data_IF_517388283919
#
_entry.id   IF_517388283919
#
_cell.length_a   1.000
_cell.length_b   1.000
_cell.length_c   1.000
_cell.angle_alpha   90.00
_cell.angle_beta   90.00
_cell.angle_gamma   90.00
#
_symmetry.space_group_name_H-M   'P 1'
#
loop_
_entity.id
_entity.type
_entity.pdbx_description
1 polymer ?
#
# COMPACT_ATOMS: atom_id res chain seq x y z
N UNK A 1 -0.18 13.78 12.53
CA UNK A 1 0.70 13.46 11.42
C UNK A 1 1.67 14.06 10.69
N UNK A 2 2.42 14.98 10.53
CA UNK A 2 3.28 15.97 9.92
C UNK A 2 4.83 14.81 10.53
N UNK A 3 4.42 14.58 11.88
CA UNK A 3 5.74 14.15 12.60
C UNK A 3 6.13 12.50 11.75
N UNK A 4 4.87 11.92 11.73
CA UNK A 4 5.02 10.56 11.28
C UNK A 4 5.46 10.05 9.82
N UNK A 5 4.88 11.32 9.33
CA UNK A 5 6.07 11.48 7.63
C UNK A 5 7.08 11.68 7.55
N UNK A 6 7.46 12.71 8.21
CA UNK A 6 8.74 13.31 8.36
C UNK A 6 9.86 12.03 9.06
N UNK A 7 9.38 11.17 10.24
CA UNK A 7 10.05 10.06 10.30
C UNK A 7 10.09 8.83 9.00
N UNK A 8 8.65 8.31 8.38
CA UNK A 8 8.81 7.70 7.44
C UNK A 8 9.54 8.01 6.25
N UNK A 9 9.91 9.14 6.04
CA UNK A 9 10.97 9.90 4.93
C UNK A 9 12.37 9.59 4.94
N UNK A 10 12.93 9.71 6.62
CA UNK A 10 13.65 9.37 6.86
C UNK A 10 14.29 8.42 7.02
N UNK A 11 13.52 7.40 7.66
CA UNK A 11 13.76 6.04 6.89
C UNK A 11 13.66 5.41 5.80
N UNK A 12 12.50 5.69 4.98
CA UNK A 12 12.57 5.72 3.35
C UNK A 12 14.26 6.07 2.98
N UNK A 13 14.70 7.53 3.25
CA UNK A 13 15.60 7.51 2.87
C UNK A 13 17.35 7.03 3.35
N UNK A 14 16.82 6.53 4.79
CA UNK A 14 18.19 5.40 5.02
C UNK A 14 18.02 4.03 5.02
N UNK A 15 17.12 3.44 4.82
CA UNK A 15 16.59 1.98 4.99
C UNK A 15 16.26 1.54 3.11
N UNK A 16 15.55 2.62 2.87
CA UNK A 16 14.65 2.61 1.78
C UNK A 16 15.27 1.79 0.52
N UNK A 17 14.26 0.59 -0.06
CA UNK A 17 14.95 0.75 -1.73
C UNK A 17 13.74 0.23 -2.31
N UNK A 18 14.22 0.18 -3.93
CA UNK A 18 13.16 0.08 -4.94
C UNK A 18 12.46 -1.65 -4.82
N UNK A 19 10.86 -1.12 -4.99
CA UNK A 19 10.44 -2.27 -5.27
C UNK A 19 10.39 -3.51 -6.15
N UNK A 20 10.95 -2.51 -7.21
CA UNK A 20 11.61 -3.32 -8.58
C UNK A 20 12.57 -3.56 -9.28
N UNK A 21 13.26 -4.50 -9.43
CA UNK A 21 14.25 -5.04 -9.95
C UNK A 21 15.10 -3.99 -10.86
N UNK A 22 16.00 -3.85 -11.30
CA UNK A 22 16.41 -2.92 -12.25
C UNK A 22 16.14 -3.67 -13.45
N UNK A 23 16.19 -5.05 -14.00
CA UNK A 23 15.52 -5.92 -15.16
C UNK A 23 14.20 -5.84 -14.94
N UNK A 24 13.36 -5.98 -14.07
CA UNK A 24 11.86 -6.01 -14.48
C UNK A 24 11.64 -4.29 -14.50
N UNK A 25 12.37 -3.22 -13.93
CA UNK A 25 12.00 -1.64 -14.26
C UNK A 25 11.91 -1.67 -15.60
N UNK A 26 13.40 -2.22 -16.45
CA UNK A 26 13.79 -2.29 -17.81
C UNK A 26 12.87 -2.66 -18.56
N UNK A 27 12.15 -3.99 -18.32
CA UNK A 27 10.54 -4.69 -18.78
C UNK A 27 9.69 -3.83 -19.28
N UNK A 28 8.94 -3.03 -17.75
CA UNK A 28 7.95 -2.45 -17.71
C UNK A 28 7.94 -0.88 -18.59
N UNK A 29 8.72 -0.01 -17.95
CA UNK A 29 9.61 0.75 -18.77
C UNK A 29 9.45 0.93 -20.84
N UNK A 30 9.68 -0.46 -21.08
CA UNK A 30 9.79 -0.87 -22.58
C UNK A 30 8.21 -1.19 -22.79
N UNK A 31 7.53 -1.76 -22.08
CA UNK A 31 6.00 -2.23 -22.22
C UNK A 31 5.66 -0.85 -22.15
N UNK A 32 5.31 0.29 -21.20
CA UNK A 32 4.79 1.71 -21.34
C UNK A 32 5.66 2.59 -21.56
N UNK A 33 6.05 2.35 -22.69
CA UNK A 33 6.69 3.32 -23.53
C UNK A 33 5.81 4.42 -23.75
N UNK A 34 4.86 4.17 -24.44
CA UNK A 34 3.38 4.52 -25.19
C UNK A 34 2.66 5.28 -23.43
N UNK A 35 3.16 5.21 -22.38
CA UNK A 35 2.77 5.94 -21.43
C UNK A 35 3.71 7.23 -21.11
N UNK A 36 3.00 8.66 -20.89
CA UNK A 36 3.56 9.70 -20.25
C UNK A 36 4.15 9.01 -18.92
N UNK A 37 5.37 9.92 -18.50
CA UNK A 37 5.81 9.74 -17.31
C UNK A 37 5.13 9.78 -15.71
N UNK A 38 4.30 10.12 -15.89
CA UNK A 38 2.68 10.27 -14.58
C UNK A 38 1.53 9.22 -14.74
N UNK A 39 1.87 8.50 -16.08
CA UNK A 39 1.01 7.22 -16.42
C UNK A 39 1.84 5.86 -16.32
N UNK A 40 3.68 6.22 -15.83
CA UNK A 40 4.00 4.59 -15.71
C UNK A 40 4.07 3.91 -14.14
N UNK A 41 3.77 3.05 -14.39
CA UNK A 41 3.78 2.77 -12.56
C UNK A 41 4.71 2.23 -12.39
N UNK A 42 5.11 2.22 -11.28
CA UNK A 42 6.35 1.64 -10.40
C UNK A 42 7.67 1.92 -10.46
N UNK A 43 8.01 3.51 -11.29
CA UNK A 43 9.16 3.77 -11.33
C UNK A 43 9.47 4.43 -9.83
N UNK A 44 8.83 4.29 -8.76
CA UNK A 44 9.39 5.62 -8.22
C UNK A 44 8.44 4.72 -6.70
N UNK A 45 8.75 3.75 -6.50
CA UNK A 45 7.99 2.72 -5.51
C UNK A 45 9.07 2.10 -4.42
N UNK A 46 9.55 2.43 -3.12
CA UNK A 46 10.23 2.12 -2.18
C UNK A 46 9.76 1.69 -0.94
N UNK A 47 10.43 0.94 -0.33
CA UNK A 47 9.99 -0.23 1.08
C UNK A 47 11.04 0.14 1.84
N UNK A 48 10.80 -0.23 3.21
CA UNK A 48 11.56 -0.10 4.17
C UNK A 48 10.94 -1.36 5.01
N UNK A 49 11.84 -2.56 5.54
CA UNK A 49 11.07 -3.43 5.97
C UNK A 49 12.36 -4.10 6.80
N UNK A 50 11.75 -4.57 8.23
CA UNK A 50 13.04 -5.69 8.60
C UNK A 50 12.62 -6.94 8.46
N UNK A 51 12.32 -7.35 7.15
CA UNK A 51 12.43 -8.40 6.74
C UNK A 51 13.53 -8.62 5.31
N UNK A 52 14.08 -10.04 5.96
CA UNK A 52 14.95 -10.36 5.34
C UNK A 52 14.85 -11.06 3.83
N UNK A 53 15.30 -10.68 2.53
CA UNK A 53 14.73 -10.39 1.68
C UNK A 53 16.15 -11.49 0.45
N UNK A 54 16.80 -10.39 0.58
CA UNK A 54 18.10 -10.70 -0.22
C UNK A 54 19.61 -10.31 0.56
N UNK A 55 20.58 -10.43 0.49
CA UNK A 55 21.59 -10.15 1.19
C UNK A 55 22.19 -8.96 1.12
N UNK A 56 21.81 -7.84 -0.16
CA UNK A 56 22.60 -7.14 -0.37
C UNK A 56 21.80 -6.30 0.14
N UNK A 57 20.52 -5.97 0.80
CA UNK A 57 19.61 -4.79 1.04
C UNK A 57 19.65 -4.92 2.72
N UNK A 58 19.87 -3.63 2.58
CA UNK A 58 19.61 -2.39 4.12
C UNK A 58 18.54 -3.26 4.91
N UNK A 59 18.39 -4.00 5.99
CA UNK A 59 16.95 -4.04 6.47
C UNK A 59 17.06 -2.64 7.87
N UNK A 60 16.01 -2.73 7.96
CA UNK A 60 15.28 -2.03 9.02
C UNK A 60 15.99 -2.78 10.26
N UNK A 61 16.28 -2.27 11.50
CA UNK A 61 16.63 -2.57 12.62
C UNK A 61 16.08 -3.00 13.62
N UNK A 62 14.05 -2.93 13.42
CA UNK A 62 13.30 -3.83 14.36
C UNK A 62 13.21 -4.71 13.90
N UNK A 63 13.82 -5.74 12.96
CA UNK A 63 13.50 -7.03 12.49
C UNK A 63 11.94 -7.60 11.99
N UNK A 64 11.96 -8.67 12.26
CA UNK A 64 10.20 -8.79 11.83
C UNK A 64 10.08 -10.37 12.80
N UNK A 65 8.86 -11.10 13.20
CA UNK A 65 8.06 -12.48 13.24
C UNK A 65 8.65 -12.62 14.73
N UNK A 66 9.03 -13.27 15.26
CA UNK A 66 9.60 -13.79 17.12
C UNK A 66 10.98 -12.81 16.70
N UNK A 67 11.83 -12.55 16.11
CA UNK A 67 12.73 -11.36 15.86
C UNK A 67 12.41 -10.00 15.88
N UNK A 68 11.13 -9.74 16.22
CA UNK A 68 10.90 -7.95 15.89
C UNK A 68 11.18 -6.87 17.29
N UNK A 69 12.32 -6.46 17.34
CA UNK A 69 12.40 -5.42 18.59
C UNK A 69 11.96 -4.53 18.23
N UNK A 70 10.86 -4.05 19.40
CA UNK A 70 9.73 -2.76 19.36
C UNK A 70 10.75 -1.95 19.95
N UNK A 71 11.83 -2.13 20.09
CA UNK A 71 13.03 -1.13 21.27
C UNK A 71 13.29 -0.14 19.54
N UNK A 72 14.01 -1.08 18.82
CA UNK A 72 14.77 -0.61 17.77
C UNK A 72 13.69 0.22 16.73
N UNK A 73 12.08 0.07 16.76
CA UNK A 73 11.28 1.37 16.39
C UNK A 73 11.74 2.81 16.73
N UNK A 74 11.26 3.65 15.87
CA UNK A 74 11.49 4.96 16.46
C UNK A 74 10.01 5.17 17.29
N UNK A 75 10.54 5.79 17.94
CA UNK A 75 9.34 6.31 18.96
C UNK A 75 8.08 6.71 18.53
N UNK A 76 8.19 7.51 17.70
CA UNK A 76 6.72 7.77 16.83
C UNK A 76 5.87 6.87 15.66
N UNK A 77 6.52 6.05 15.27
CA UNK A 77 5.75 4.72 15.39
C UNK A 77 5.36 3.87 16.27
N UNK A 78 6.02 3.62 17.21
CA UNK A 78 5.48 2.76 18.74
C UNK A 78 4.78 3.49 18.83
N UNK A 79 4.36 5.00 19.40
CA UNK A 79 3.37 5.34 19.73
C UNK A 79 2.30 5.04 18.94
N UNK A 80 1.90 5.01 17.51
CA UNK A 80 1.52 4.90 16.64
C UNK A 80 0.85 3.67 16.55
N UNK A 81 1.22 2.81 16.97
CA UNK A 81 1.21 0.98 16.97
C UNK A 81 0.46 1.02 18.75
N UNK A 82 1.24 1.40 19.78
CA UNK A 82 0.13 1.27 20.65
C UNK A 82 -1.24 1.80 20.52
N UNK A 83 -1.18 2.90 19.73
CA UNK A 83 -2.76 3.45 20.29
C UNK A 83 -3.23 2.65 19.48
N UNK A 84 -3.18 2.29 17.98
CA UNK A 84 -3.47 1.13 17.41
C UNK A 84 -4.24 0.18 18.66
N UNK A 85 -2.86 -0.77 19.47
CA UNK A 85 -3.21 -1.38 20.07
C UNK A 85 -4.33 -1.44 21.14
N UNK A 86 -4.22 0.17 21.63
CA UNK A 86 -5.20 0.79 22.78
C UNK A 86 -6.90 0.54 22.37
N UNK A 87 -7.10 0.65 20.66
CA UNK A 87 -8.30 0.46 20.10
C UNK A 87 -8.95 -0.80 20.60
N UNK A 88 -10.23 -1.04 20.37
CA UNK A 88 -10.82 -1.98 20.40
C UNK A 88 -10.89 -3.13 18.80
N UNK A 89 -9.45 -3.07 18.46
CA UNK A 89 -9.26 -4.00 17.54
C UNK A 89 -8.70 -5.34 17.54
N UNK A 90 -8.76 -5.56 19.44
CA UNK A 90 -8.46 -7.22 19.99
C UNK A 90 -7.01 -7.28 19.23
N UNK A 91 -5.96 -6.68 18.71
CA UNK A 91 -4.32 -6.70 18.43
C UNK A 91 -3.48 -7.49 19.34
N UNK A 92 -2.83 -8.31 19.04
CA UNK A 92 -1.56 -9.14 19.83
C UNK A 92 -0.58 -8.51 19.47
N UNK A 93 1.11 -8.92 19.98
CA UNK A 93 1.81 -8.32 19.67
C UNK A 93 2.49 -7.70 18.61
N UNK A 94 3.05 -6.69 18.32
CA UNK A 94 3.85 -6.09 17.19
C UNK A 94 4.96 -7.13 16.73
N UNK A 95 4.60 -7.52 15.25
CA UNK A 95 5.32 -8.40 14.65
C UNK A 95 6.04 -8.00 13.45
N UNK A 96 5.13 -7.14 12.62
CA UNK A 96 6.40 -6.29 11.62
C UNK A 96 5.82 -4.78 11.58
N UNK A 97 7.10 -4.19 11.14
CA UNK A 97 6.55 -2.70 11.12
C UNK A 97 6.93 -2.48 9.17
N UNK A 98 6.61 -2.64 8.22
CA UNK A 98 6.78 -2.20 6.68
C UNK A 98 6.24 -1.18 6.26
N UNK A 99 7.22 -0.24 5.89
CA UNK A 99 6.86 1.66 5.35
C UNK A 99 7.02 1.44 3.85
N UNK A 100 5.83 1.67 2.80
CA UNK A 100 6.23 1.97 1.23
C UNK A 100 5.80 3.26 1.02
N UNK A 101 6.66 3.68 0.47
CA UNK A 101 6.24 5.38 -0.57
C UNK A 101 6.26 4.85 -1.98
N UNK A 102 5.66 5.77 -2.70
CA UNK A 102 5.31 5.81 -3.71
C UNK A 102 4.47 7.25 -4.36
N UNK A 103 5.63 7.98 -5.56
CA UNK A 103 5.43 9.13 -5.97
C UNK A 103 4.88 9.32 -7.28
N UNK A 104 4.95 10.71 -7.74
CA UNK A 104 4.27 10.91 -9.00
C UNK A 104 2.96 10.48 -8.95
N UNK A 105 2.16 10.17 -8.30
CA UNK A 105 0.98 10.55 -8.02
C UNK A 105 0.13 8.98 -8.66
N UNK A 106 0.94 8.13 -8.85
CA UNK A 106 1.17 6.98 -9.65
C UNK A 106 1.40 5.61 -8.74
N UNK A 107 -0.28 5.15 -8.05
CA UNK A 107 0.20 4.16 -6.95
C UNK A 107 -0.37 3.30 -6.94
N UNK A 108 -0.48 2.06 -8.10
CA UNK A 108 -0.50 0.76 -7.66
C UNK A 108 -0.17 0.07 -7.04
N UNK A 109 -1.06 -1.02 -6.50
CA UNK A 109 -0.29 -2.04 -6.15
C UNK A 109 -1.52 -3.58 -6.55
N UNK A 110 -0.90 -4.14 -6.98
CA UNK A 110 -1.26 -5.32 -7.52
C UNK A 110 -1.69 -6.28 -6.60
N UNK A 111 -3.20 -7.43 -6.70
CA UNK A 111 -3.54 -7.30 -5.65
C UNK A 111 -3.34 -8.72 -5.12
N UNK A 112 -3.21 -8.85 -3.86
CA UNK A 112 -2.45 -9.63 -3.42
C UNK A 112 -3.43 -9.94 -1.83
N UNK A 113 -2.63 -11.08 -1.36
CA UNK A 113 -2.56 -11.51 0.31
C UNK A 113 -1.42 -11.48 1.33
N UNK A 114 -1.12 -10.83 2.21
CA UNK A 114 -0.27 -10.22 3.03
C UNK A 114 0.40 -12.01 3.40
N UNK A 115 1.39 -11.84 3.78
CA UNK A 115 2.24 -13.61 3.73
C UNK A 115 1.80 -13.66 5.04
N UNK A 116 1.07 -14.90 5.17
CA UNK A 116 0.06 -15.75 7.02
C UNK A 116 1.71 -15.67 7.96
N UNK A 117 2.91 -15.54 7.81
CA UNK A 117 3.95 -14.76 8.43
C UNK A 117 3.70 -13.42 9.59
N UNK A 118 2.87 -12.51 8.62
CA UNK A 118 2.39 -11.31 9.43
C UNK A 118 1.55 -11.66 10.51
N UNK A 119 1.00 -12.39 10.42
CA UNK A 119 -0.13 -12.91 11.65
C UNK A 119 -1.79 -12.26 10.97
N UNK A 120 -2.71 -12.48 12.25
CA UNK A 120 -3.65 -12.16 11.68
C UNK A 120 -4.26 -11.24 11.44
N UNK A 121 -3.75 -10.21 11.83
CA UNK A 121 -4.26 -8.78 12.16
C UNK A 121 -3.06 -7.87 11.24
N UNK A 122 -3.66 -7.07 10.06
CA UNK A 122 -3.03 -5.81 9.75
C UNK A 122 -3.68 -4.64 9.89
N UNK A 123 -2.72 -3.97 10.23
CA UNK A 123 -3.28 -2.41 10.40
C UNK A 123 -2.31 -1.40 8.99
N UNK A 124 -3.36 -0.51 8.61
CA UNK A 124 -2.28 -0.02 7.38
C UNK A 124 -2.80 1.67 7.76
N UNK A 125 -1.97 2.26 7.70
CA UNK A 125 -1.87 4.01 8.02
C UNK A 125 -1.54 4.59 6.86
N UNK A 126 -2.17 5.34 6.50
CA UNK A 126 -2.14 6.20 4.66
C UNK A 126 -1.76 7.71 5.01
N UNK A 127 -0.46 7.50 4.31
CA UNK A 127 -0.02 9.31 4.93
C UNK A 127 0.63 10.43 3.40
N UNK A 128 -0.34 11.39 3.48
CA UNK A 128 0.16 12.34 2.15
C UNK A 128 -0.49 12.61 1.22
N UNK A 129 -1.62 11.40 0.94
CA UNK A 129 -2.34 11.48 0.00
C UNK A 129 -3.45 9.84 0.21
N UNK A 130 -4.62 10.47 0.03
CA UNK A 130 -5.84 9.52 0.25
C UNK A 130 -5.81 8.75 -1.06
N UNK A 131 -6.66 7.13 -0.62
CA UNK A 131 -6.26 6.49 -2.18
C UNK A 131 -7.73 5.68 -1.83
N UNK A 132 -7.72 4.72 -2.69
CA UNK A 132 -8.61 3.74 -2.99
C UNK A 132 -8.41 2.45 -2.47
N UNK A 133 -8.31 1.65 -1.42
CA UNK A 133 -8.07 0.58 -1.39
C UNK A 133 -9.38 -0.74 -2.16
N UNK A 134 -8.56 -1.27 -3.08
CA UNK A 134 -10.14 -2.45 -3.38
C UNK A 134 -9.41 -3.72 -2.62
N UNK A 135 -10.92 -4.07 -2.28
CA UNK A 135 -10.86 -5.93 -1.61
C UNK A 135 -11.69 -6.67 -2.72
N UNK A 136 -11.22 -7.83 -3.20
CA UNK A 136 -11.23 -8.58 -4.43
C UNK A 136 -11.43 -10.12 -3.49
N UNK A 137 -12.59 -10.71 -3.96
CA UNK A 137 -12.64 -12.17 -3.69
C UNK A 137 -11.40 -12.95 -5.08
N UNK A 138 -11.68 -12.18 -5.76
CA UNK A 138 -10.84 -12.82 -7.19
C UNK A 138 -9.75 -12.00 -7.15
N UNK A 139 -8.01 -13.47 -6.87
CA UNK A 139 -7.30 -13.47 -6.96
C UNK A 139 -6.85 -12.84 -8.33
N UNK A 140 -5.24 -12.67 -8.30
CA UNK A 140 -4.44 -12.37 -9.61
C UNK A 140 -4.73 -13.53 -10.78
N UNK A 141 -5.11 -13.01 -11.63
CA UNK A 141 -5.24 -14.01 -13.18
C UNK A 141 -3.85 -14.73 -12.63
N UNK A 142 -3.53 -16.02 -12.86
CA UNK A 142 -2.68 -16.56 -12.69
C UNK A 142 -1.21 -16.03 -13.05
N UNK A 143 0.06 -16.39 -12.07
CA UNK A 143 1.19 -15.23 -12.10
C UNK A 143 2.40 -14.92 -13.66
N UNK A 144 1.91 -15.87 -14.27
CA UNK A 144 2.57 -15.46 -15.82
C UNK A 144 1.64 -14.44 -16.49
N UNK A 145 0.85 -13.77 -16.65
CA UNK A 145 0.33 -12.75 -16.93
C UNK A 145 0.37 -11.61 -15.55
N UNK A 146 1.17 -10.90 -15.66
CA UNK A 146 1.01 -9.55 -15.10
C UNK A 146 0.01 -9.14 -15.66
N UNK A 147 -1.33 -9.22 -15.62
CA UNK A 147 -2.68 -8.64 -16.57
C UNK A 147 -2.61 -7.43 -15.57
N UNK A 148 -2.24 -6.01 -16.51
CA UNK A 148 -2.90 -4.68 -15.88
C UNK A 148 -3.74 -4.74 -15.67
N UNK A 149 -4.40 -5.17 -16.33
CA UNK A 149 -6.26 -5.16 -16.81
C UNK A 149 -7.23 -5.58 -15.43
N UNK A 150 -6.42 -6.46 -14.29
CA UNK A 150 -6.73 -6.89 -13.58
C UNK A 150 -7.28 -5.81 -12.40
N UNK A 151 -6.33 -4.79 -12.66
CA UNK A 151 -6.41 -3.48 -11.71
C UNK A 151 -6.55 -2.11 -12.34
N UNK A 152 -7.21 -2.25 -13.77
CA UNK A 152 -7.30 -1.22 -14.19
C UNK A 152 -9.33 -0.80 -14.17
N UNK A 153 -9.57 0.37 -14.12
CA UNK A 153 -11.37 0.45 -14.07
C UNK A 153 -11.67 -0.53 -14.84
N UNK A 154 -11.43 -1.13 -16.08
CA UNK A 154 -12.54 -2.12 -17.02
C UNK A 154 -12.60 -3.41 -16.27
N UNK A 155 -11.74 -3.81 -15.27
CA UNK A 155 -11.80 -5.10 -14.73
C UNK A 155 -12.78 -4.92 -13.27
N UNK A 156 -13.70 -4.16 -12.94
CA UNK A 156 -14.69 -4.39 -11.92
C UNK A 156 -15.41 -5.61 -11.75
N UNK A 157 -15.14 -6.44 -10.60
CA UNK A 157 -16.00 -7.29 -10.02
C UNK A 157 -17.25 -7.08 -9.45
N UNK A 158 -18.19 -7.26 -9.75
CA UNK A 158 -18.99 -6.50 -8.86
C UNK A 158 -19.31 -7.09 -7.26
N UNK A 159 -18.38 -7.87 -6.77
CA UNK A 159 -17.43 -8.36 -5.57
C UNK A 159 -17.07 -7.31 -4.49
N UNK A 160 -16.22 -6.69 -5.78
CA UNK A 160 -15.33 -6.12 -4.72
C UNK A 160 -15.51 -4.66 -4.21
N UNK A 161 -15.20 -4.76 -2.89
CA UNK A 161 -15.30 -3.97 -2.29
C UNK A 161 -14.12 -2.43 -1.81
N UNK A 162 -14.43 -1.84 -1.88
CA UNK A 162 -13.88 -0.28 -2.33
C UNK A 162 -13.88 0.62 -0.75
N UNK A 163 -12.62 0.57 -0.31
CA UNK A 163 -12.35 1.59 1.30
C UNK A 163 -11.65 2.85 0.37
N UNK A 164 -12.43 3.65 1.02
CA UNK A 164 -11.54 5.14 0.90
C UNK A 164 -10.93 5.21 1.80
N UNK A 165 -9.26 5.00 1.84
CA UNK A 165 -8.39 4.99 2.77
C UNK A 165 -7.95 6.56 2.67
N UNK A 166 -7.99 7.59 3.64
CA UNK A 166 -8.27 8.99 3.81
C UNK A 166 -6.75 9.04 4.68
N UNK A 167 -6.01 10.27 4.20
CA UNK A 167 -5.02 10.37 4.91
C UNK A 167 -4.80 10.81 6.72
N UNK A 168 -4.61 9.68 7.23
CA UNK A 168 -3.97 9.71 8.63
C UNK A 168 -5.58 8.42 9.29
N UNK A 169 -6.29 7.73 8.20
CA UNK A 169 -7.11 7.12 8.30
C UNK A 169 -5.99 5.23 8.67
N UNK A 170 -6.66 4.91 9.91
CA UNK A 170 -6.55 3.30 9.68
C UNK A 170 -7.47 2.28 9.08
N UNK A 171 -6.88 1.50 8.09
CA UNK A 171 -7.34 0.16 8.14
C UNK A 171 -7.36 -1.08 8.52
N UNK A 172 -7.87 -1.80 9.46
CA UNK A 172 -7.72 -3.15 9.91
C UNK A 172 -8.33 -3.65 9.06
N UNK A 173 -7.17 -4.67 8.25
CA UNK A 173 -7.89 -6.18 7.57
C UNK A 173 -7.39 -7.25 8.47
N UNK A 174 -8.21 -8.04 8.55
CA UNK A 174 -8.79 -9.15 9.61
C UNK A 174 -10.15 -10.22 8.80
N UNK A 175 -9.73 -11.24 9.58
CA UNK A 175 -10.75 -12.29 9.24
C UNK A 175 -10.62 -12.66 7.65
N UNK A 176 -11.80 -12.75 7.01
CA UNK A 176 -11.85 -12.80 5.57
C UNK A 176 -11.14 -11.67 5.06
N UNK A 177 -11.21 -10.57 5.25
CA UNK A 177 -10.68 -9.00 4.53
C UNK A 177 -9.03 -9.44 4.60
N UNK A 178 -8.28 -9.90 5.43
CA UNK A 178 -7.24 -10.63 5.64
C UNK A 178 -6.69 -11.72 4.65
N UNK A 179 -7.35 -12.88 4.99
CA UNK A 179 -7.35 -14.08 4.64
C UNK A 179 -7.85 -14.90 3.26
N UNK A 180 -8.83 -14.07 2.50
CA UNK A 180 -9.51 -14.56 1.47
C UNK A 180 -9.48 -13.46 0.35
N UNK A 181 -9.77 -12.29 0.64
CA UNK A 181 -9.78 -11.04 0.46
C UNK A 181 -8.30 -10.55 -0.48
N UNK A 182 -8.12 -10.57 -1.82
CA UNK A 182 -6.83 -9.73 -2.12
C UNK A 182 -7.26 -8.30 -1.76
N UNK A 183 -6.26 -7.59 -1.60
CA UNK A 183 -6.40 -6.44 -1.71
C UNK A 183 -4.89 -5.47 -2.69
N UNK A 184 -5.83 -4.50 -3.17
CA UNK A 184 -4.93 -3.69 -4.15
C UNK A 184 -5.51 -2.38 -4.44
N UNK A 185 -4.29 -1.75 -5.01
CA UNK A 185 -4.80 -0.09 -5.68
C UNK A 185 -5.04 -0.06 -6.98
N UNK A 186 -5.66 0.02 -7.69
CA UNK A 186 -5.81 0.50 -8.91
C UNK A 186 -5.00 1.19 -9.80
N UNK A 187 -4.92 1.30 -10.64
CA UNK A 187 -4.52 2.25 -11.89
C UNK A 187 -5.28 3.57 -11.72
N UNK A 188 -5.04 4.81 -11.10
CA UNK A 188 -5.32 6.02 -11.43
C UNK A 188 -5.87 6.33 -12.88
N UNK A 189 -6.83 6.96 -12.93
CA UNK A 189 -7.00 7.94 -14.43
C UNK A 189 -6.59 8.71 -14.72
N UNK A 190 -6.54 9.30 -15.52
CA UNK A 190 -5.71 10.61 -16.45
C UNK A 190 -6.93 11.64 -16.21
N UNK A 191 -6.16 12.78 -16.03
CA UNK A 191 -7.35 13.94 -16.60
C UNK A 191 -8.14 13.75 -17.67
N UNK A 192 -7.62 13.27 -18.95
CA UNK A 192 -8.07 12.49 -20.45
C UNK A 192 -9.61 11.91 -20.42
N UNK A 193 -8.99 10.74 -19.48
CA UNK A 193 -9.68 9.87 -19.17
C UNK A 193 -11.73 10.25 -18.39
N UNK A 194 -10.85 11.47 -17.31
CA UNK A 194 -11.88 12.02 -16.95
C UNK A 194 -12.67 13.07 -17.60
N UNK A 195 -12.06 13.56 -18.56
CA UNK A 195 -12.95 14.96 -19.23
C UNK A 195 -13.73 14.05 -20.11
N UNK A 196 -13.24 12.72 -20.70
CA UNK A 196 -14.23 11.70 -22.01
C UNK A 196 -15.60 11.34 -20.73
N UNK A 197 -15.18 11.32 -19.65
CA UNK A 197 -16.37 10.89 -18.71
C UNK A 197 -17.16 12.33 -18.15
N UNK A 198 -16.85 13.75 -18.41
CA UNK A 198 -17.76 15.11 -18.45
C UNK A 198 -17.12 15.18 -16.79
N UNK A 199 -16.41 14.81 -16.24
CA UNK A 199 -15.98 15.72 -15.23
C UNK A 199 -14.64 16.67 -15.53
N UNK A 200 -14.85 17.75 -14.97
CA UNK A 200 -13.84 18.74 -14.68
C UNK A 200 -12.89 19.08 -13.76
N UNK A 201 -11.75 18.86 -14.27
CA UNK A 201 -10.73 18.16 -13.40
C UNK A 201 -9.60 19.27 -13.89
N UNK A 202 -8.49 20.30 -12.76
CA UNK A 202 -7.35 20.57 -13.26
C UNK A 202 -6.08 19.45 -13.14
N UNK A 203 -5.04 20.49 -13.83
CA UNK A 203 -3.76 19.37 -14.22
C UNK A 203 -3.78 17.83 -14.57
N UNK A 204 -2.36 17.47 -14.29
CA UNK A 204 -1.86 16.40 -14.60
C UNK A 204 -2.25 15.46 -13.46
N UNK A 205 -3.17 15.20 -12.59
CA UNK A 205 -3.20 14.73 -11.35
C UNK A 205 -3.77 13.73 -11.50
N UNK A 206 -3.40 12.37 -11.27
CA UNK A 206 -4.41 11.00 -11.00
C UNK A 206 -4.94 10.49 -10.22
N UNK A 207 -6.05 10.12 -10.44
CA UNK A 207 -7.61 10.10 -9.71
C UNK A 207 -7.57 8.75 -9.21
N UNK A 208 -8.05 8.29 -8.03
CA UNK A 208 -8.50 7.17 -8.05
C UNK A 208 -10.17 6.89 -8.10
N UNK A 209 -10.60 5.61 -8.20
CA UNK A 209 -12.38 5.48 -8.55
C UNK A 209 -12.67 5.43 -7.12
N UNK A 210 -14.16 5.65 -6.68
CA UNK A 210 -14.89 5.21 -5.43
C UNK A 210 -16.08 5.24 -5.21
N UNK A 211 -16.71 4.19 -5.21
CA UNK A 211 -18.02 3.79 -4.82
C UNK A 211 -18.50 3.74 -6.48
N UNK A 212 -19.95 4.13 -6.81
CA UNK A 212 -20.32 4.37 -8.12
C UNK A 212 -19.53 5.30 -9.29
N UNK A 213 -19.40 4.65 -11.00
CA UNK A 213 -19.28 5.16 -11.72
C UNK A 213 -19.14 6.99 -11.42
N UNK A 214 -17.70 7.13 -11.71
CA UNK A 214 -17.10 8.80 -11.70
C UNK A 214 -17.04 9.21 -10.54
N UNK A 215 -16.74 8.86 -9.20
CA UNK A 215 -16.25 9.59 -8.06
C UNK A 215 -15.26 9.19 -7.95
N UNK A 216 -14.00 10.39 -8.78
CA UNK A 216 -12.88 10.02 -8.39
C UNK A 216 -12.65 11.28 -7.45
N UNK A 217 -11.38 10.43 -6.61
CA UNK A 217 -10.18 10.64 -5.86
C UNK A 217 -9.16 11.37 -6.32
N UNK A 218 -8.80 12.69 -5.90
CA UNK A 218 -7.54 12.65 -5.94
C UNK A 218 -6.44 12.19 -5.46
N UNK A 219 -5.64 11.67 -6.53
CA UNK A 219 -3.73 11.63 -5.87
C UNK A 219 -2.75 12.78 -5.80
N UNK A 220 -2.57 12.74 -4.43
CA UNK A 220 -1.15 13.69 -4.73
C UNK A 220 0.09 13.23 -4.98
N UNK A 221 0.78 14.24 -4.91
CA UNK A 221 2.29 13.37 -6.03
C UNK A 221 3.35 12.17 -4.64
N UNK A 222 3.05 12.22 -3.32
CA UNK A 222 3.68 11.41 -3.16
C UNK A 222 2.26 10.48 -2.43
N UNK A 223 2.76 9.29 -1.57
CA UNK A 223 2.07 8.46 -0.87
C UNK A 223 3.08 7.77 0.35
N UNK A 224 2.72 7.75 1.26
CA UNK A 224 3.28 7.14 2.35
C UNK A 224 2.69 5.97 2.75
N UNK A 225 2.16 4.88 2.75
CA UNK A 225 1.61 3.73 3.89
C UNK A 225 2.27 2.81 4.58
N UNK A 226 2.40 2.81 6.17
CA UNK A 226 2.74 2.43 7.21
C UNK A 226 1.70 1.21 7.47
N UNK A 227 2.52 -0.02 7.60
CA UNK A 227 1.70 -1.51 7.45
C UNK A 227 2.11 -1.65 8.65
N UNK A 228 1.34 -2.74 9.50
CA UNK A 228 1.71 -2.95 10.86
C UNK A 228 1.00 -3.95 10.81
N UNK A 229 2.01 -5.40 11.44
CA UNK A 229 1.47 -6.25 11.18
C UNK A 229 1.64 -6.85 12.71
N UNK A 230 0.06 -7.46 13.27
CA UNK A 230 0.08 -7.78 14.44
C UNK A 230 -0.28 -9.45 14.63
N UNK A 231 0.48 -9.90 16.06
CA UNK A 231 -0.16 -11.68 16.30
C UNK A 231 -1.58 -11.82 16.76
N UNK A 232 -1.67 -13.07 17.06
CA UNK A 232 -2.47 -12.89 17.89
C UNK A 232 -3.08 -12.30 19.31
N UNK A 233 -3.85 -12.05 19.89
CA UNK A 233 -4.19 -11.31 20.94
C UNK A 233 -4.02 -12.12 21.81
N UNK A 234 -3.44 -12.53 23.06
CA UNK A 234 -3.21 -13.05 23.88
C UNK A 234 -4.30 -13.13 25.10
N UNK A 235 -5.02 -14.70 24.44
CA UNK A 235 -6.09 -15.26 25.54
C UNK A 235 -5.99 -14.73 27.42
N UNK A 236 -6.16 -13.48 27.71
CA UNK A 236 -5.91 -13.19 28.75
C UNK A 236 -7.01 -14.21 29.75
N UNK A 237 -6.35 -15.17 30.64
CA UNK A 237 -7.30 -15.82 31.50
C UNK A 237 -8.00 -14.96 32.32
#
# INVERSE_FOLDING_TARGET
MDEVASCARELLDRYGRQMLRPRDKAYFEGQMAHLTKSERPFVNAERVTGRFERPDQPLAPWGHGDDFDVDALPAVLRKLAERARASPLALGPLRDVTINRRRDGYFRLDPHLDPAADGPNVCIVGLLSDTVLTLSPVGPPDSTTCDQEAVSMNSWDPADVDVLATIGCLIHLSGRARTELHHGIRLGVSRRQLSEACVDVDGDVLYDWWGAPFNPVRRNRERISIVFAFGEPSLID
#
